data_IF_861919622148
#
_entry.id   IF_861919622148
#
_cell.length_a   1.000
_cell.length_b   1.000
_cell.length_c   1.000
_cell.angle_alpha   90.00
_cell.angle_beta   90.00
_cell.angle_gamma   90.00
#
_symmetry.space_group_name_H-M   'P 1'
#
loop_
_entity.id
_entity.type
_entity.pdbx_description
1 polymer ?
#
# COMPACT_ATOMS: atom_id res chain seq x y z
N UNK A 1 0.28 -1.49 8.97
CA UNK A 1 0.49 -0.29 8.71
C UNK A 1 0.67 0.11 7.40
N UNK A 2 0.25 1.30 7.44
CA UNK A 2 0.55 2.27 5.91
C UNK A 2 1.32 2.83 5.98
N UNK A 3 2.51 3.26 5.09
CA UNK A 3 3.72 3.83 5.18
C UNK A 3 3.48 4.64 3.43
N UNK A 4 3.83 5.85 3.82
CA UNK A 4 3.60 6.55 2.67
C UNK A 4 4.85 7.62 2.47
N UNK A 5 6.05 7.96 1.02
CA UNK A 5 7.09 8.57 1.04
C UNK A 5 7.90 8.50 2.81
N UNK A 6 8.00 7.80 3.03
CA UNK A 6 8.86 7.10 4.26
C UNK A 6 8.29 7.43 5.91
N UNK A 7 6.84 7.71 5.21
CA UNK A 7 6.02 8.27 7.15
C UNK A 7 5.07 6.97 7.39
N UNK A 8 4.67 7.06 8.35
CA UNK A 8 3.03 6.08 8.76
C UNK A 8 2.82 6.84 8.85
N UNK A 9 1.61 6.85 7.60
CA UNK A 9 -0.01 7.64 7.75
C UNK A 9 -1.54 7.24 8.50
N UNK A 10 -0.87 5.59 8.72
CA UNK A 10 -2.25 5.05 9.15
C UNK A 10 -2.33 3.55 9.29
N UNK A 11 -3.19 3.32 10.47
CA UNK A 11 -3.57 1.58 10.62
C UNK A 11 -4.64 0.97 9.87
N UNK A 12 -5.16 0.26 9.08
CA UNK A 12 -5.95 -0.65 8.86
C UNK A 12 -6.30 -2.09 9.33
N UNK A 13 -7.36 -2.83 9.96
CA UNK A 13 -7.49 -4.01 9.83
C UNK A 13 -7.53 -5.02 9.08
N UNK A 14 -7.73 -4.48 7.76
CA UNK A 14 -7.25 -5.75 6.34
C UNK A 14 -7.00 -4.17 5.32
N UNK A 15 -7.09 -4.92 3.98
CA UNK A 15 -6.42 -4.48 3.10
C UNK A 15 -8.67 -4.14 2.20
N UNK A 16 -8.76 -3.06 2.02
CA UNK A 16 -9.81 -2.97 1.13
C UNK A 16 -9.53 -1.95 -0.28
N UNK A 17 -10.24 -1.48 -0.34
CA UNK A 17 -10.11 -0.57 -2.05
C UNK A 17 -9.01 -0.05 -1.94
N UNK A 18 -8.05 0.38 -2.90
CA UNK A 18 -7.03 0.53 -3.29
C UNK A 18 -7.08 2.20 -3.36
N UNK A 19 -8.44 2.57 -4.60
CA UNK A 19 -8.32 4.00 -4.65
C UNK A 19 -8.70 4.90 -3.48
N UNK A 20 -8.75 4.23 -1.93
CA UNK A 20 -8.70 5.35 -0.86
C UNK A 20 -7.27 5.57 -1.07
N UNK A 21 -6.33 4.83 -1.10
CA UNK A 21 -4.57 5.32 -0.97
C UNK A 21 -3.92 6.14 -2.18
N UNK A 22 -2.73 6.51 -1.40
CA UNK A 22 -2.51 7.40 -2.19
C UNK A 22 -0.99 6.39 -3.43
N UNK A 23 -1.10 6.42 -4.52
CA UNK A 23 -0.43 5.60 -5.30
C UNK A 23 1.79 5.34 -4.57
N UNK A 24 1.92 4.68 -4.83
CA UNK A 24 3.28 4.31 -4.22
C UNK A 24 3.11 3.97 -2.42
N UNK A 25 1.68 4.34 -2.12
CA UNK A 25 1.69 3.52 -0.36
C UNK A 25 2.08 2.42 -0.46
N UNK A 26 2.54 2.22 0.82
CA UNK A 26 2.52 0.35 1.24
C UNK A 26 2.07 -0.25 2.63
N UNK A 27 1.15 -1.01 2.86
CA UNK A 27 0.90 -1.69 3.66
C UNK A 27 1.57 -3.08 3.63
N UNK A 28 1.31 -2.86 5.14
CA UNK A 28 2.05 -4.06 6.08
C UNK A 28 1.35 -4.79 6.80
N UNK A 29 1.34 -5.99 6.60
CA UNK A 29 0.41 -7.14 7.43
C UNK A 29 0.87 -7.43 9.09
N UNK A 30 0.39 -8.15 9.74
CA UNK A 30 0.62 -8.42 10.92
C UNK A 30 1.24 -10.18 10.40
N UNK A 31 1.30 -10.47 9.02
CA UNK A 31 2.18 -11.24 8.30
C UNK A 31 3.82 -11.31 8.29
N UNK A 32 4.07 -10.06 8.37
CA UNK A 32 4.63 -8.95 6.95
C UNK A 32 4.87 -9.48 5.93
N UNK A 33 3.85 -9.59 5.49
CA UNK A 33 3.27 -8.90 3.94
C UNK A 33 3.06 -7.89 3.51
N UNK A 34 3.88 -7.47 2.44
CA UNK A 34 4.38 -6.18 1.85
C UNK A 34 3.49 -5.85 0.90
N UNK A 35 2.27 -4.96 1.06
CA UNK A 35 1.61 -4.40 -0.63
C UNK A 35 2.05 -3.07 -0.66
N UNK A 36 2.15 -2.95 -1.86
CA UNK A 36 2.50 -1.50 -3.09
C UNK A 36 0.55 -1.24 -3.09
N UNK A 37 0.18 0.31 -2.91
CA UNK A 37 -0.58 0.60 -3.70
C UNK A 37 -0.13 1.16 -5.67
N UNK A 38 -0.63 0.33 -6.35
CA UNK A 38 0.22 0.89 -7.46
C UNK A 38 -1.11 0.90 -8.71
N UNK A 39 -0.29 2.18 -9.40
CA UNK A 39 -1.55 2.99 -10.59
C UNK A 39 -1.88 4.31 -9.93
N UNK A 40 -3.06 4.42 -10.89
CA UNK A 40 -3.94 5.77 -10.68
C UNK A 40 -3.21 7.11 -10.48
N UNK A 41 -3.80 7.94 -9.75
CA UNK A 41 -3.14 9.35 -9.18
C UNK A 41 -3.47 9.50 -7.71
N UNK A 42 -3.23 11.30 -7.40
CA UNK A 42 -3.35 11.28 -6.11
C UNK A 42 -4.62 11.91 -6.39
N UNK A 43 -5.47 12.17 -7.06
CA UNK A 43 -6.51 12.31 -7.40
C UNK A 43 -7.27 11.21 -7.19
N UNK A 44 -7.82 10.18 -7.61
CA UNK A 44 -8.51 9.13 -7.95
C UNK A 44 -7.64 7.89 -7.19
N UNK A 45 -6.52 7.66 -6.67
CA UNK A 45 -5.96 7.23 -6.00
C UNK A 45 -5.12 5.74 -6.78
N UNK A 46 -4.65 4.61 -5.98
CA UNK A 46 -4.45 3.73 -6.35
C UNK A 46 -5.71 2.61 -7.35
N UNK A 47 -4.89 1.86 -8.23
CA UNK A 47 -5.86 1.21 -9.01
C UNK A 47 -6.05 -0.31 -8.22
N UNK A 48 -4.44 -0.85 -8.06
CA UNK A 48 -4.89 -2.34 -7.08
C UNK A 48 -3.34 -1.97 -6.08
N UNK A 49 -3.74 -3.20 -5.47
CA UNK A 49 -2.67 -3.48 -4.14
C UNK A 49 -1.53 -4.87 -4.88
N UNK A 50 -0.60 -4.37 -4.94
CA UNK A 50 0.47 -5.01 -5.95
C UNK A 50 1.50 -5.99 -4.35
N UNK A 51 1.09 -7.09 -3.77
CA UNK A 51 2.09 -8.23 -3.66
C UNK A 51 4.06 -7.75 -3.94
N UNK A 52 4.62 -7.55 -3.05
CA UNK A 52 6.15 -7.13 -2.93
C UNK A 52 6.73 -8.46 -2.20
N UNK A 53 7.87 -8.78 -3.20
CA UNK A 53 8.52 -9.87 -2.76
C UNK A 53 9.68 -8.96 -2.34
N UNK A 54 10.04 -9.19 -1.26
CA UNK A 54 11.54 -8.45 -0.80
C UNK A 54 12.58 -8.98 -1.06
N UNK A 55 12.72 -10.20 -1.36
CA UNK A 55 13.86 -11.01 -1.92
C UNK A 55 13.81 -11.39 -2.98
N UNK A 56 12.76 -10.83 -3.41
CA UNK A 56 13.17 -11.05 -5.26
C UNK A 56 14.16 -10.32 -5.81
N UNK A 57 14.77 -9.02 -5.57
CA UNK A 57 15.46 -8.16 -5.77
C UNK A 57 17.07 -8.26 -6.26
#
# INVERSE_FOLDING_TARGET
MLVWDGEVYGWKNELRDPDSERPSAYALDKAGLIFRAEGGDDYNGAKAWVAVDPDGQ
#
